data_IF_387747179587
#
_entry.id   IF_387747179587
#
_cell.length_a   1.000
_cell.length_b   1.000
_cell.length_c   1.000
_cell.angle_alpha   90.00
_cell.angle_beta   90.00
_cell.angle_gamma   90.00
#
_symmetry.space_group_name_H-M   'P 1'
#
loop_
_entity.id
_entity.type
_entity.pdbx_description
1 polymer ?
#
# COMPACT_ATOMS: atom_id res chain seq x y z
N UNK A 1 -16.00 1.41 -14.37
CA UNK A 1 -15.19 0.33 -13.96
C UNK A 1 -15.12 0.54 -12.27
N UNK A 2 -15.45 -0.80 -11.52
CA UNK A 2 -15.44 -1.13 -10.30
C UNK A 2 -14.62 -2.32 -10.08
N UNK A 3 -14.27 -2.12 -9.07
CA UNK A 3 -13.06 -2.65 -8.49
C UNK A 3 -13.61 -4.12 -7.58
N UNK A 4 -12.80 -5.10 -8.37
CA UNK A 4 -13.41 -6.28 -8.26
C UNK A 4 -12.70 -7.64 -7.00
N UNK A 5 -11.22 -7.31 -7.46
CA UNK A 5 -10.69 -7.69 -6.74
C UNK A 5 -9.43 -6.80 -6.32
N UNK A 6 -8.57 -7.12 -4.99
CA UNK A 6 -7.43 -6.49 -4.35
C UNK A 6 -6.73 -7.78 -4.36
N UNK A 7 -5.37 -7.89 -5.18
CA UNK A 7 -4.48 -9.03 -4.80
C UNK A 7 -3.29 -8.82 -3.84
N UNK A 8 -2.79 -8.68 -2.68
CA UNK A 8 -1.67 -8.50 -2.07
C UNK A 8 -0.58 -9.72 -2.13
N UNK A 9 0.43 -9.30 -2.66
CA UNK A 9 1.65 -10.63 -2.51
C UNK A 9 2.69 -10.02 -1.96
N UNK A 10 3.66 -10.73 -2.18
CA UNK A 10 5.10 -9.93 -1.31
C UNK A 10 6.15 -10.64 -2.73
N UNK A 11 7.09 -9.02 -3.08
CA UNK A 11 8.07 -9.26 -3.63
C UNK A 11 9.39 -9.49 -3.40
N UNK A 12 10.23 -10.18 -3.65
CA UNK A 12 11.78 -9.96 -3.21
C UNK A 12 12.63 -9.16 -4.31
N UNK A 13 13.51 -7.83 -3.85
CA UNK A 13 14.49 -7.32 -4.14
C UNK A 13 15.58 -7.17 -4.10
N UNK A 14 16.40 -7.25 -5.05
CA UNK A 14 17.85 -7.28 -4.81
C UNK A 14 18.76 -6.11 -4.66
N UNK A 15 19.06 -5.68 -3.44
CA UNK A 15 19.49 -4.39 -2.99
C UNK A 15 21.24 -3.90 -3.48
N UNK A 16 21.18 -3.11 -5.01
CA UNK A 16 22.30 -2.83 -5.44
C UNK A 16 23.30 -2.65 -4.92
N UNK A 17 23.55 -2.33 -3.58
CA UNK A 17 25.08 -1.36 -3.41
C UNK A 17 25.75 -2.56 -3.43
N UNK A 18 25.72 -3.85 -3.70
CA UNK A 18 26.93 -4.82 -4.46
C UNK A 18 27.83 -4.53 -5.22
N UNK A 19 27.14 -3.42 -6.01
CA UNK A 19 28.62 -3.26 -7.61
C UNK A 19 29.04 -1.86 -7.60
N UNK A 20 28.94 -1.33 -6.09
CA UNK A 20 30.29 0.16 -6.08
C UNK A 20 29.78 1.29 -6.77
N UNK A 21 28.29 1.42 -7.47
CA UNK A 21 28.11 2.71 -8.36
C UNK A 21 26.83 2.95 -7.15
N UNK A 22 26.93 4.46 -7.50
CA UNK A 22 25.63 5.76 -7.11
C UNK A 22 24.65 5.31 -7.93
N UNK A 23 23.70 5.08 -8.08
CA UNK A 23 22.61 4.59 -8.76
C UNK A 23 22.61 3.01 -9.76
N UNK A 24 22.54 1.80 -9.05
CA UNK A 24 21.49 1.18 -9.37
C UNK A 24 20.21 0.22 -9.09
N UNK A 25 18.88 0.23 -9.86
CA UNK A 25 17.66 0.25 -9.92
C UNK A 25 18.18 -1.01 -8.77
N UNK A 26 17.07 -0.99 -7.66
CA UNK A 26 16.55 -2.26 -7.14
C UNK A 26 15.97 -3.39 -7.81
N UNK A 27 16.58 -4.46 -8.56
CA UNK A 27 15.48 -5.36 -8.99
C UNK A 27 15.07 -6.73 -8.43
N UNK A 28 13.41 -6.36 -9.11
CA UNK A 28 12.49 -7.88 -8.51
C UNK A 28 13.23 -8.74 -9.08
N UNK A 29 13.57 -9.87 -7.82
CA UNK A 29 14.52 -10.94 -8.31
C UNK A 29 13.51 -12.10 -8.03
N UNK A 30 12.41 -12.13 -7.07
CA UNK A 30 11.30 -13.06 -7.89
C UNK A 30 10.19 -12.90 -6.61
N UNK A 31 8.73 -12.97 -7.25
CA UNK A 31 7.81 -13.01 -6.60
C UNK A 31 7.27 -14.36 -5.42
N UNK A 32 7.46 -13.93 -3.97
CA UNK A 32 8.21 -15.31 -2.95
C UNK A 32 6.83 -15.96 -2.98
N UNK A 33 5.89 -15.63 -3.59
CA UNK A 33 3.77 -15.89 -3.28
C UNK A 33 3.83 -16.69 -4.18
N UNK A 34 4.35 -16.50 -5.08
CA UNK A 34 3.83 -17.52 -6.71
C UNK A 34 4.20 -18.67 -6.49
N UNK A 35 5.59 -19.11 -5.55
CA UNK A 35 5.74 -20.74 -5.79
C UNK A 35 5.52 -21.46 -3.96
N UNK A 36 5.06 -20.53 -3.03
CA UNK A 36 4.61 -20.98 -2.29
C UNK A 36 3.75 -19.97 -1.51
N UNK A 37 2.68 -20.47 -1.04
CA UNK A 37 1.56 -19.36 -0.06
C UNK A 37 1.68 -19.38 1.46
N UNK A 38 2.51 -20.59 1.91
CA UNK A 38 2.70 -20.71 3.04
C UNK A 38 4.66 -20.27 3.82
N UNK A 39 5.04 -19.94 2.72
CA UNK A 39 6.18 -19.10 3.02
C UNK A 39 6.43 -17.35 3.17
N UNK A 40 5.19 -17.04 2.66
CA UNK A 40 4.96 -15.34 2.65
C UNK A 40 3.77 -15.16 2.37
N UNK A 41 3.30 -13.77 2.91
CA UNK A 41 1.96 -13.43 3.18
C UNK A 41 1.34 -13.04 1.30
N UNK A 42 -0.28 -13.72 1.37
CA UNK A 42 -0.76 -13.44 0.31
C UNK A 42 -2.23 -13.33 0.94
N UNK A 43 -2.92 -12.53 0.09
CA UNK A 43 -3.93 -12.27 0.84
C UNK A 43 -5.00 -11.87 -0.61
N UNK A 44 -6.52 -12.14 -0.77
CA UNK A 44 -7.18 -11.86 -1.89
C UNK A 44 -8.74 -11.71 -1.28
N UNK A 45 -8.69 -10.26 -1.97
CA UNK A 45 -9.92 -9.40 -0.82
C UNK A 45 -11.13 -9.50 -2.61
N UNK A 46 -12.28 -9.75 -2.67
CA UNK A 46 -13.13 -10.14 -4.01
C UNK A 46 -14.18 -9.35 -3.14
N UNK A 47 -14.41 -9.23 -2.23
CA UNK A 47 -15.81 -8.89 -1.74
C UNK A 47 -15.68 -7.64 -0.37
N UNK A 48 -16.30 -6.22 -0.37
CA UNK A 48 -16.37 -5.14 0.70
C UNK A 48 -15.59 -4.72 0.48
N UNK A 49 -15.56 -4.18 -0.92
CA UNK A 49 -14.76 -3.09 -1.65
C UNK A 49 -15.48 -1.75 -1.93
N UNK A 50 -15.31 -0.48 -1.86
CA UNK A 50 -16.19 0.41 -1.95
C UNK A 50 -15.04 1.20 -2.22
N UNK A 51 -15.45 2.18 -4.09
CA UNK A 51 -15.14 2.41 -4.79
C UNK A 51 -15.40 4.42 -4.07
N UNK A 52 -14.42 5.12 -3.48
CA UNK A 52 -15.10 6.27 -3.13
C UNK A 52 -14.42 7.36 -4.05
N UNK A 53 -13.07 7.26 -5.07
CA UNK A 53 -13.28 7.83 -6.77
C UNK A 53 -12.47 7.26 -7.23
N UNK A 54 -13.08 7.59 -8.86
CA UNK A 54 -12.85 6.64 -9.50
C UNK A 54 -12.07 7.14 -10.47
N UNK A 55 -11.30 8.56 -10.20
CA UNK A 55 -10.59 9.43 -10.97
C UNK A 55 -9.58 8.52 -11.91
N UNK A 56 -9.21 9.15 -13.16
CA UNK A 56 -7.77 8.30 -13.93
C UNK A 56 -7.73 6.85 -13.22
N UNK A 57 -8.55 5.99 -12.97
CA UNK A 57 -8.89 4.49 -13.19
C UNK A 57 -8.43 3.86 -13.82
N UNK A 58 -8.43 4.67 -15.31
CA UNK A 58 -8.20 3.91 -16.53
C UNK A 58 -6.74 3.30 -16.80
N UNK A 59 -7.11 2.34 -17.22
CA UNK A 59 -5.72 1.23 -17.70
C UNK A 59 -5.74 0.32 -18.33
N UNK A 60 -4.86 -0.01 -19.31
CA UNK A 60 -4.91 -0.60 -20.64
C UNK A 60 -5.31 -1.83 -20.34
N UNK A 61 -5.13 -3.03 -19.33
CA UNK A 61 -5.21 -3.90 -18.92
C UNK A 61 -6.27 -4.65 -17.94
N UNK A 62 -6.94 -3.08 -17.03
CA UNK A 62 -8.23 -3.58 -16.06
C UNK A 62 -7.10 -3.83 -15.25
N UNK A 63 -6.15 -3.72 -14.50
CA UNK A 63 -5.59 -3.92 -13.78
C UNK A 63 -4.81 -2.11 -13.21
N UNK A 64 -4.16 -1.91 -11.85
CA UNK A 64 -3.51 -0.86 -11.47
C UNK A 64 -2.37 -1.92 -10.02
N UNK A 65 -1.44 -1.96 -10.69
CA UNK A 65 -0.56 -2.45 -9.91
C UNK A 65 1.16 -1.33 -9.31
N UNK A 66 0.76 -1.97 -8.11
CA UNK A 66 2.19 -1.03 -7.15
C UNK A 66 2.64 -1.73 -5.89
N UNK A 67 3.82 -1.21 -5.47
CA UNK A 67 4.03 -0.78 -3.98
C UNK A 67 3.27 -0.29 -2.91
N UNK A 68 2.80 -1.25 -1.99
CA UNK A 68 2.44 -0.85 -0.93
C UNK A 68 3.01 0.05 0.60
N UNK A 69 2.63 1.26 0.23
CA UNK A 69 3.41 1.95 1.15
C UNK A 69 2.39 3.35 2.02
N UNK A 70 3.03 3.84 3.27
CA UNK A 70 2.19 4.71 3.77
C UNK A 70 2.78 6.00 3.46
N UNK A 71 2.43 6.88 2.87
CA UNK A 71 2.74 8.57 2.55
C UNK A 71 3.38 8.85 3.81
N UNK A 72 4.67 10.04 3.55
CA UNK A 72 5.59 9.91 4.67
C UNK A 72 4.79 11.77 4.69
N UNK A 73 4.41 11.83 6.35
CA UNK A 73 3.76 13.08 6.90
C UNK A 73 5.39 13.73 7.40
N UNK A 74 5.62 15.12 7.40
CA UNK A 74 6.32 15.79 7.52
C UNK A 74 6.51 16.09 8.72
N UNK A 75 7.56 16.13 9.73
CA UNK A 75 7.44 16.19 11.14
C UNK A 75 7.03 17.16 12.15
N UNK A 76 6.91 18.31 10.88
CA UNK A 76 6.44 19.69 11.25
C UNK A 76 4.28 19.48 11.58
N UNK A 77 3.73 18.29 10.86
CA UNK A 77 2.68 18.28 10.56
C UNK A 77 2.33 17.98 12.04
N UNK A 78 1.06 18.45 12.53
CA UNK A 78 1.02 17.65 13.88
C UNK A 78 0.33 16.29 13.65
N UNK A 79 -0.01 16.02 12.23
CA UNK A 79 -0.52 14.25 12.49
C UNK A 79 0.42 13.59 12.25
N UNK A 80 1.85 14.02 12.07
CA UNK A 80 3.15 13.03 11.90
C UNK A 80 3.78 12.35 13.35
N UNK A 81 3.01 12.86 14.54
CA UNK A 81 3.10 11.94 15.69
C UNK A 81 1.74 11.12 15.85
N UNK A 82 0.66 11.77 15.50
CA UNK A 82 -0.97 10.89 16.04
C UNK A 82 -1.11 10.00 15.12
N UNK A 83 -0.24 9.41 14.09
CA UNK A 83 -0.75 8.93 13.12
C UNK A 83 -0.26 7.36 13.49
N UNK A 84 0.48 7.46 15.13
CA UNK A 84 1.72 6.13 15.16
C UNK A 84 0.57 5.91 16.53
N UNK A 85 -0.35 6.49 16.89
CA UNK A 85 -1.35 5.81 18.31
C UNK A 85 -2.47 4.74 17.51
N UNK A 86 -2.29 4.44 15.89
CA UNK A 86 -3.17 4.15 15.30
C UNK A 86 -2.74 2.66 14.35
N UNK A 87 -1.45 3.54 13.50
CA UNK A 87 0.08 2.55 12.01
C UNK A 87 1.32 2.15 13.28
N UNK A 88 1.58 1.17 13.07
CA UNK A 88 2.92 0.72 13.86
C UNK A 88 4.19 1.53 13.27
N UNK A 89 5.16 1.67 13.99
CA UNK A 89 6.37 2.97 13.78
C UNK A 89 7.20 2.21 12.72
N UNK A 90 7.01 0.87 11.93
CA UNK A 90 7.58 0.42 11.37
C UNK A 90 6.62 0.05 10.03
N UNK A 91 6.20 0.87 9.53
CA UNK A 91 4.88 0.43 8.48
C UNK A 91 6.02 1.02 7.20
N UNK A 92 5.87 0.70 6.14
CA UNK A 92 7.04 0.57 5.10
C UNK A 92 6.43 2.40 4.59
N UNK A 93 7.14 3.43 4.82
CA UNK A 93 6.92 4.38 4.13
C UNK A 93 7.78 4.74 2.91
N UNK A 94 7.42 6.19 1.75
CA UNK A 94 8.26 6.03 0.48
C UNK A 94 9.79 6.39 0.46
N UNK A 95 10.39 6.68 1.67
CA UNK A 95 11.54 6.83 2.21
C UNK A 95 12.22 5.24 2.69
N UNK A 96 11.73 4.31 2.94
CA UNK A 96 11.73 3.21 2.84
C UNK A 96 12.02 1.99 1.68
N UNK A 97 11.19 2.78 0.46
CA UNK A 97 11.00 1.63 -1.05
C UNK A 97 12.22 2.12 -1.28
N UNK A 98 12.42 1.91 -2.95
CA UNK A 98 13.62 1.50 -3.57
C UNK A 98 13.66 2.89 -4.15
N UNK A 99 14.43 3.33 -4.99
CA UNK A 99 15.15 4.59 -5.70
C UNK A 99 14.26 4.17 -6.80
N UNK A 100 13.24 3.36 -7.25
CA UNK A 100 13.24 2.91 -8.49
C UNK A 100 12.09 4.20 -9.13
N UNK A 101 11.31 3.64 -10.57
CA UNK A 101 10.36 4.27 -10.97
C UNK A 101 9.08 2.78 -10.56
N UNK A 102 8.79 2.78 -9.87
CA UNK A 102 7.83 1.41 -9.36
C UNK A 102 6.59 2.13 -9.11
N UNK A 103 5.29 2.22 -9.51
CA UNK A 103 3.86 2.69 -9.12
C UNK A 103 3.95 2.33 -7.90
N UNK A 104 3.13 3.21 -7.19
CA UNK A 104 3.14 3.05 -5.63
C UNK A 104 1.79 3.43 -5.30
N UNK A 105 1.35 2.67 -4.17
CA UNK A 105 0.14 2.50 -4.05
C UNK A 105 -0.13 2.73 -2.35
N UNK A 106 -1.08 3.87 -2.14
CA UNK A 106 -0.41 4.72 -0.84
C UNK A 106 -1.83 3.77 -0.13
N UNK A 107 -1.41 3.50 1.36
CA UNK A 107 -2.48 2.72 2.28
C UNK A 107 -2.44 4.35 3.42
N UNK A 108 -3.41 4.44 4.21
CA UNK A 108 -3.66 5.28 5.28
C UNK A 108 -4.87 5.38 6.06
N UNK A 109 -5.03 5.26 7.01
CA UNK A 109 -6.17 5.01 8.31
C UNK A 109 -6.85 6.35 7.73
N UNK A 110 -8.36 6.38 7.86
CA UNK A 110 -9.24 7.43 7.98
C UNK A 110 -9.99 7.74 9.37
N UNK A 111 -8.70 8.62 10.05
CA UNK A 111 -9.36 8.54 11.75
C UNK A 111 -9.78 10.27 12.08
N UNK A 112 -8.82 11.15 11.10
CA UNK A 112 -8.86 12.04 11.43
C UNK A 112 -9.00 12.87 10.03
N UNK A 113 -10.19 14.09 9.74
CA UNK A 113 -10.17 14.71 8.24
C UNK A 113 -8.62 15.45 8.78
N UNK A 114 -8.62 16.22 9.06
CA UNK A 114 -6.94 16.64 9.25
C UNK A 114 -5.72 15.92 8.99
N UNK A 115 -5.57 15.13 9.25
CA UNK A 115 -4.98 13.84 8.54
C UNK A 115 -5.19 13.09 7.68
N UNK A 116 -6.38 12.62 7.33
CA UNK A 116 -6.38 12.32 5.76
C UNK A 116 -6.00 13.21 4.88
N UNK A 117 -6.54 14.62 4.98
CA UNK A 117 -5.57 15.55 4.16
C UNK A 117 -4.54 15.79 4.65
N UNK A 118 -4.08 15.69 5.39
CA UNK A 118 -2.35 16.22 5.37
C UNK A 118 -1.82 14.46 4.04
N UNK A 119 -2.68 13.14 4.61
CA UNK A 119 -1.75 12.15 3.73
C UNK A 119 -2.20 12.68 2.22
N UNK A 120 -3.23 12.66 1.62
CA UNK A 120 -3.07 12.96 0.29
C UNK A 120 -2.59 14.17 -0.15
N UNK A 121 -2.19 14.93 0.89
CA UNK A 121 -1.31 15.94 0.08
C UNK A 121 0.36 15.79 -0.13
N UNK A 122 0.60 14.71 1.15
CA UNK A 122 1.48 13.91 0.67
C UNK A 122 1.83 13.20 -0.31
N UNK A 123 0.63 12.48 -1.00
CA UNK A 123 0.26 11.31 -1.73
C UNK A 123 0.21 11.65 -3.31
N UNK A 124 -0.07 13.27 -3.40
CA UNK A 124 -0.35 13.77 -4.61
C UNK A 124 1.24 14.32 -5.31
N UNK A 125 2.41 14.21 -4.08
CA UNK A 125 3.96 14.31 -4.67
C UNK A 125 4.54 13.10 -4.89
N UNK A 126 3.89 11.97 -4.90
CA UNK A 126 4.34 10.87 -5.09
C UNK A 126 3.85 10.06 -6.33
N UNK A 127 4.38 9.02 -6.86
CA UNK A 127 4.06 8.57 -8.29
C UNK A 127 2.52 7.50 -8.32
N UNK A 128 1.74 7.58 -7.30
CA UNK A 128 0.82 6.75 -7.14
C UNK A 128 -0.34 6.28 -7.99
N UNK A 129 -0.61 5.14 -7.81
CA UNK A 129 -1.84 4.93 -8.44
C UNK A 129 -2.99 4.71 -8.48
N UNK A 130 -2.87 4.51 -6.75
CA UNK A 130 -3.70 4.40 -6.32
C UNK A 130 -3.92 4.75 -4.63
N UNK A 131 -4.96 4.96 -4.05
CA UNK A 131 -4.79 5.20 -2.54
C UNK A 131 -5.93 4.31 -1.99
N UNK A 132 -5.59 3.47 -0.79
CA UNK A 132 -6.35 3.13 -0.17
C UNK A 132 -7.00 3.26 1.38
N UNK A 133 -7.44 4.10 1.74
CA UNK A 133 -8.37 4.41 2.72
C UNK A 133 -8.70 3.16 3.80
N UNK A 134 -8.69 2.84 5.04
CA UNK A 134 -9.95 2.09 5.83
C UNK A 134 -10.05 2.97 7.22
N UNK A 135 -11.11 2.86 8.01
CA UNK A 135 -11.20 3.16 9.58
C UNK A 135 -10.56 2.32 10.36
N UNK A 136 -9.79 2.94 11.27
CA UNK A 136 -9.00 2.14 12.38
C UNK A 136 -10.06 1.62 13.24
N UNK A 137 -11.40 0.36 12.92
CA UNK A 137 -11.90 -0.54 13.36
C UNK A 137 -11.91 -1.54 13.43
N UNK A 138 -12.45 -2.35 13.70
CA UNK A 138 -12.06 -3.82 14.10
C UNK A 138 -13.69 -4.70 12.85
N UNK A 139 -14.23 -3.32 12.18
CA UNK A 139 -15.08 -3.57 10.86
C UNK A 139 -15.17 -4.73 10.08
N UNK A 140 -15.38 -6.08 9.76
CA UNK A 140 -15.88 -6.53 8.28
C UNK A 140 -16.40 -6.14 7.71
N UNK A 141 -17.51 -5.45 7.42
CA UNK A 141 -18.64 -4.67 6.95
C UNK A 141 -17.92 -4.54 5.65
N UNK A 142 -18.34 -4.16 4.64
CA UNK A 142 -18.39 -3.18 3.36
C UNK A 142 -18.35 -2.15 4.30
N UNK A 143 -17.25 -1.02 3.76
CA UNK A 143 -17.28 0.23 3.91
C UNK A 143 -18.54 0.94 3.38
N UNK A 144 -18.85 2.33 3.85
CA UNK A 144 -19.71 2.63 3.24
C UNK A 144 -19.71 3.57 2.12
N UNK A 145 -20.48 3.63 1.35
CA UNK A 145 -20.52 4.38 -0.35
C UNK A 145 -19.90 5.80 0.00
N UNK A 146 -19.44 6.27 -1.18
CA UNK A 146 -18.56 7.58 -1.55
C UNK A 146 -19.45 8.65 -0.30
N UNK A 147 -20.64 8.85 -1.25
CA UNK A 147 -21.65 9.45 -0.63
C UNK A 147 -22.15 9.44 0.87
N UNK A 148 -21.43 8.90 1.99
CA UNK A 148 -21.94 8.72 3.05
C UNK A 148 -20.69 9.84 4.02
N UNK A 149 -21.61 10.45 4.80
CA UNK A 149 -21.21 11.77 5.82
C UNK A 149 -19.54 11.26 6.58
N UNK A 150 -19.61 9.89 6.67
CA UNK A 150 -18.12 8.99 7.43
C UNK A 150 -17.20 9.77 6.60
N UNK A 151 -17.22 9.93 5.09
CA UNK A 151 -15.65 10.29 4.31
C UNK A 151 -15.59 12.03 4.61
N UNK A 152 -16.54 12.98 4.73
CA UNK A 152 -16.30 13.83 5.04
C UNK A 152 -15.40 14.68 5.80
N UNK A 153 -14.37 14.91 5.07
CA UNK A 153 -13.48 16.04 5.28
C UNK A 153 -13.19 17.56 5.67
N UNK A 154 -14.56 18.16 5.81
CA UNK A 154 -14.33 19.41 6.14
C UNK A 154 -14.30 20.13 4.83
N UNK A 155 -14.07 20.17 3.63
CA UNK A 155 -13.35 20.17 2.70
C UNK A 155 -14.53 20.91 1.40
N UNK A 156 -15.63 20.41 1.71
CA UNK A 156 -16.96 20.48 0.33
C UNK A 156 -16.08 19.50 -0.44
N UNK A 157 -16.08 18.23 -0.59
CA UNK A 157 -15.70 17.10 -0.73
C UNK A 157 -14.38 17.31 -2.14
N UNK A 158 -13.65 18.72 -1.70
CA UNK A 158 -12.33 18.74 -2.61
C UNK A 158 -11.34 17.88 -2.86
N UNK A 159 -11.26 16.69 -1.89
CA UNK A 159 -10.48 15.63 -2.19
C UNK A 159 -11.29 14.94 -3.36
N UNK A 160 -12.08 14.55 -3.78
CA UNK A 160 -12.69 13.54 -4.58
C UNK A 160 -12.03 14.20 -5.97
N UNK A 161 -11.60 15.22 -6.12
CA UNK A 161 -11.22 16.28 -7.54
C UNK A 161 -9.80 16.59 -7.86
N UNK A 162 -9.52 17.13 -6.58
CA UNK A 162 -8.46 17.60 -6.60
C UNK A 162 -7.19 16.39 -6.39
N UNK A 163 -7.70 14.75 -6.22
CA UNK A 163 -6.67 14.09 -6.61
C UNK A 163 -6.57 13.20 -8.07
N UNK A 164 -5.48 13.02 -8.49
CA UNK A 164 -5.57 12.82 -9.73
C UNK A 164 -5.62 10.67 -9.79
N UNK A 165 -5.96 9.84 -8.93
CA UNK A 165 -5.69 8.89 -8.54
C UNK A 165 -7.09 8.41 -8.02
N UNK A 166 -7.18 7.05 -8.57
CA UNK A 166 -8.45 6.38 -7.65
C UNK A 166 -8.53 6.30 -6.29
N UNK A 167 -9.54 6.00 -5.88
CA UNK A 167 -9.52 6.04 -4.31
C UNK A 167 -10.24 5.32 -3.31
N UNK A 168 -9.86 4.07 -3.18
CA UNK A 168 -10.48 2.90 -2.51
C UNK A 168 -11.12 2.90 -0.68
N UNK A 169 -11.89 1.92 -0.40
CA UNK A 169 -12.34 2.07 1.26
C UNK A 169 -12.32 0.37 1.22
N UNK A 170 -11.77 -0.01 2.23
CA UNK A 170 -11.81 -1.45 2.43
C UNK A 170 -12.06 -1.54 4.06
N UNK A 171 -12.54 -2.68 4.95
CA UNK A 171 -12.82 -2.77 5.90
C UNK A 171 -12.01 -2.59 6.95
N UNK A 172 -12.04 -2.31 8.07
CA UNK A 172 -11.37 -1.80 8.91
C UNK A 172 -10.55 -2.95 9.68
N UNK A 173 -11.05 -4.34 9.81
CA UNK A 173 -9.84 -5.10 10.19
C UNK A 173 -9.70 -5.65 8.60
N UNK A 174 -9.47 -5.35 7.49
CA UNK A 174 -8.56 -5.56 6.34
C UNK A 174 -7.42 -4.48 6.46
N UNK A 175 -8.02 -3.49 6.57
CA UNK A 175 -6.74 -2.23 6.42
C UNK A 175 -6.13 -2.34 7.59
N UNK A 176 -6.25 -2.63 9.00
CA UNK A 176 -5.49 -2.97 9.66
C UNK A 176 -4.75 -4.04 9.38
N UNK A 177 -5.20 -5.45 9.11
CA UNK A 177 -4.36 -6.62 8.92
C UNK A 177 -3.12 -5.73 7.68
N UNK A 178 -3.27 -5.42 6.50
CA UNK A 178 -2.29 -5.03 5.49
C UNK A 178 -1.73 -3.71 6.79
N UNK A 179 -2.19 -2.77 7.34
CA UNK A 179 -1.06 -2.00 7.94
C UNK A 179 -0.05 -2.69 8.41
N UNK A 180 -0.27 -3.77 9.11
CA UNK A 180 0.48 -4.77 10.02
C UNK A 180 1.32 -5.77 9.18
N UNK A 181 1.15 -6.37 8.38
CA UNK A 181 2.03 -7.18 7.35
C UNK A 181 3.06 -6.44 7.06
N UNK A 182 2.41 -4.73 6.21
CA UNK A 182 3.51 -3.61 5.74
C UNK A 182 4.52 -3.37 6.81
N UNK A 183 4.36 -3.25 7.86
CA UNK A 183 5.08 -3.59 9.27
C UNK A 183 5.75 -4.74 9.49
N UNK A 184 5.60 -5.36 9.02
CA UNK A 184 6.09 -6.90 9.25
C UNK A 184 7.25 -6.99 8.07
N UNK A 185 6.95 -6.92 7.14
CA UNK A 185 8.19 -6.61 5.58
C UNK A 185 8.99 -5.32 5.28
N UNK A 186 9.33 -4.37 6.60
CA UNK A 186 9.70 -3.55 6.22
C UNK A 186 10.98 -3.51 6.25
N UNK A 187 11.33 -4.42 7.21
CA UNK A 187 13.06 -4.64 7.88
C UNK A 187 13.36 -5.42 6.76
N UNK A 188 15.05 -5.94 6.98
CA UNK A 188 15.52 -6.85 6.52
C UNK A 188 15.29 -8.32 6.43
N UNK A 189 15.75 -9.19 5.69
CA UNK A 189 15.05 -10.69 5.09
C UNK A 189 15.00 -10.98 6.80
N UNK A 190 16.47 -11.31 7.81
CA UNK A 190 16.50 -11.71 8.53
C UNK A 190 15.23 -11.32 10.09
N UNK A 191 14.83 -10.12 9.45
CA UNK A 191 13.25 -9.83 10.58
C UNK A 191 11.96 -9.92 10.18
N UNK A 192 12.01 -10.38 9.00
CA UNK A 192 10.62 -10.33 8.46
C UNK A 192 10.00 -11.99 8.75
N UNK A 193 8.77 -12.04 8.86
CA UNK A 193 8.59 -13.83 8.69
C UNK A 193 8.47 -15.04 7.61
N UNK A 194 9.23 -15.76 7.95
CA UNK A 194 9.55 -16.84 7.48
C UNK A 194 10.82 -16.47 6.26
N UNK A 195 11.69 -15.23 7.05
CA UNK A 195 13.17 -15.42 6.75
C UNK A 195 14.23 -16.27 6.24
N UNK A 196 14.06 -17.02 7.56
CA UNK A 196 15.27 -18.35 7.47
C UNK A 196 14.83 -19.30 6.22
N UNK A 197 13.45 -19.36 5.77
CA UNK A 197 12.63 -20.40 4.58
C UNK A 197 12.95 -19.67 3.26
N UNK A 198 13.20 -18.21 3.45
CA UNK A 198 13.47 -17.48 2.06
C UNK A 198 15.13 -17.61 2.03
N UNK A 199 15.72 -17.54 3.21
CA UNK A 199 16.95 -18.03 2.85
C UNK A 199 17.58 -19.20 2.44
N UNK A 200 16.89 -19.87 3.13
CA UNK A 200 17.33 -21.69 2.53
C UNK A 200 16.44 -21.70 1.20
N UNK A 201 16.01 -21.39 0.89
CA UNK A 201 14.91 -21.57 -0.67
C UNK A 201 15.72 -20.55 -1.45
N UNK A 202 15.80 -19.57 -1.28
CA UNK A 202 16.29 -18.50 -2.23
C UNK A 202 17.25 -18.03 -2.37
N UNK A 203 18.62 -18.60 -1.38
CA UNK A 203 19.86 -17.99 -0.98
C UNK A 203 20.10 -16.04 -1.90
N UNK A 204 19.17 -15.08 -1.35
CA UNK A 204 19.27 -14.18 -1.41
C UNK A 204 20.47 -13.13 -0.44
N UNK A 205 21.01 -12.26 -0.86
CA UNK A 205 22.04 -11.55 -0.46
C UNK A 205 21.70 -11.05 1.24
N UNK A 206 22.05 -11.07 2.40
CA UNK A 206 21.84 -10.79 3.59
C UNK A 206 21.30 -8.98 3.02
N UNK A 207 21.62 -8.65 2.48
CA UNK A 207 20.81 -6.84 2.09
C UNK A 207 19.84 -7.13 0.97
N UNK A 208 19.37 -7.80 0.90
CA UNK A 208 17.99 -8.08 0.05
C UNK A 208 16.64 -7.85 0.93
N UNK A 209 16.30 -7.28 0.35
CA UNK A 209 14.63 -6.83 1.08
C UNK A 209 13.48 -7.24 0.36
N UNK A 210 12.10 -7.53 1.20
CA UNK A 210 10.97 -7.75 0.84
C UNK A 210 10.43 -6.76 0.51
N UNK A 211 9.62 -6.42 -0.11
CA UNK A 211 8.63 -5.49 -0.33
C UNK A 211 6.56 -6.00 -0.52
N UNK A 212 6.06 -5.49 -0.25
CA UNK A 212 4.59 -5.86 -0.09
C UNK A 212 3.78 -5.16 -1.80
N UNK A 213 3.55 -6.06 -2.46
CA UNK A 213 2.95 -5.59 -3.55
C UNK A 213 1.75 -5.84 -4.06
N UNK A 214 0.88 -4.95 -4.55
CA UNK A 214 -0.56 -4.91 -4.34
C UNK A 214 -0.85 -5.00 -6.16
N UNK A 215 -2.06 -5.32 -6.16
CA UNK A 215 -2.66 -5.73 -7.77
C UNK A 215 -4.40 -5.33 -7.36
N UNK A 216 -4.65 -4.54 -8.17
CA UNK A 216 -6.09 -4.29 -8.40
C UNK A 216 -7.09 -4.75 -9.63
N UNK A 217 -7.83 -5.53 -9.47
CA UNK A 217 -8.32 -6.18 -10.88
C UNK A 217 -9.95 -5.09 -11.17
N UNK A 218 -10.04 -4.64 -12.40
CA UNK A 218 -10.83 -4.37 -12.72
C UNK A 218 -12.06 -4.80 -13.93
N UNK A 219 -13.37 -5.14 -14.10
CA UNK A 219 -14.06 -5.89 -15.30
C UNK A 219 -13.40 -4.68 -16.48
N UNK A 220 -13.31 -5.44 -17.38
CA UNK A 220 -13.01 -4.44 -18.74
C UNK A 220 -14.92 -4.76 -19.72
N UNK A 221 -15.00 -3.35 -19.69
CA UNK A 221 -16.20 -2.82 -20.37
C UNK A 221 -16.35 -4.26 -21.90
N UNK A 222 -17.27 -4.76 -22.29
CA UNK A 222 -17.13 -5.83 -23.65
C UNK A 222 -17.91 -5.02 -24.34
#
# INVERSE_FOLDING_TARGET
MSLEQIRNVVLLFSNPVWSGANTVPSTIIRNITSLSSNIAYQDTIVENLTTLSSTNSDTEDGIIRGLLYVPDLAVANPCYQQQYDIIPRNATTQAALPPTNYNLIALAPWFNATCTLAYLASARLDPIRAFIFYRPNNSTREPQGADSPIWDLDDNDAWRTQNRFPIFAVPGAQGNKMMRQLSLYSGNLSSIPYGDQIQDIYDPHDNDYCKEDEEYHYEGEC
#
